data_IF_150070467804
#
_entry.id   IF_150070467804
#
_cell.length_a   1.000
_cell.length_b   1.000
_cell.length_c   1.000
_cell.angle_alpha   90.00
_cell.angle_beta   90.00
_cell.angle_gamma   90.00
#
_symmetry.space_group_name_H-M   'P 1'
#
loop_
_entity.id
_entity.type
_entity.pdbx_description
1 polymer ?
#
# COMPACT_ATOMS: atom_id res chain seq x y z
N UNK A 1 -4.93 26.72 17.48
CA UNK A 1 -6.23 25.86 17.59
C UNK A 1 -7.33 26.39 17.92
N UNK A 2 -7.23 27.47 18.68
CA UNK A 2 -8.27 28.09 19.40
C UNK A 2 -9.23 28.92 17.73
N UNK A 3 -8.56 29.69 17.13
CA UNK A 3 -9.05 30.53 15.98
C UNK A 3 -9.96 29.15 14.80
N UNK A 4 -9.38 27.85 14.43
CA UNK A 4 -9.87 26.81 13.74
C UNK A 4 -11.30 26.81 14.71
N UNK A 5 -11.11 26.13 15.71
CA UNK A 5 -12.53 25.39 16.49
C UNK A 5 -13.08 26.47 16.30
N UNK A 6 -13.08 27.62 16.77
CA UNK A 6 -14.15 28.58 16.57
C UNK A 6 -14.73 28.76 15.71
N UNK A 7 -13.92 28.68 14.41
CA UNK A 7 -14.18 28.51 12.94
C UNK A 7 -15.30 27.94 12.47
N UNK A 8 -14.76 26.80 13.29
CA UNK A 8 -15.28 25.02 12.84
C UNK A 8 -16.98 25.33 13.65
N UNK A 9 -17.21 25.78 14.64
CA UNK A 9 -17.97 26.06 15.74
C UNK A 9 -18.89 26.75 14.49
N UNK A 10 -18.76 28.39 14.34
CA UNK A 10 -19.83 29.23 13.73
C UNK A 10 -20.32 28.19 12.30
N UNK A 11 -18.83 27.33 11.40
CA UNK A 11 -19.29 26.76 10.91
C UNK A 11 -20.53 25.73 10.48
N UNK A 12 -20.57 24.34 11.71
CA UNK A 12 -21.11 23.73 11.92
C UNK A 12 -22.18 24.06 12.81
N UNK A 13 -22.62 25.06 13.33
CA UNK A 13 -23.75 25.84 14.21
C UNK A 13 -24.70 25.57 13.06
N UNK A 14 -26.37 25.15 14.07
CA UNK A 14 -27.31 25.15 12.99
C UNK A 14 -27.29 27.09 12.86
N UNK A 15 -28.13 27.02 11.52
CA UNK A 15 -28.30 28.50 10.72
C UNK A 15 -29.58 28.86 12.19
N UNK A 16 -29.48 30.23 11.90
CA UNK A 16 -30.38 31.19 12.99
C UNK A 16 -31.83 31.24 12.24
N UNK A 17 -31.93 30.79 10.94
CA UNK A 17 -33.31 30.34 10.08
C UNK A 17 -33.93 29.10 10.41
N UNK A 18 -35.31 29.17 10.90
CA UNK A 18 -35.54 28.08 11.09
C UNK A 18 -35.94 27.10 9.62
N UNK A 19 -34.65 27.14 9.37
CA UNK A 19 -34.66 26.44 7.99
C UNK A 19 -33.63 25.71 8.54
N UNK A 20 -33.96 23.90 8.14
CA UNK A 20 -32.89 22.83 8.58
C UNK A 20 -31.71 22.91 7.25
N UNK A 21 -30.53 23.12 8.05
CA UNK A 21 -29.31 22.77 7.22
C UNK A 21 -28.99 21.69 6.98
N UNK A 22 -28.98 20.33 6.05
CA UNK A 22 -28.10 19.08 6.34
C UNK A 22 -26.83 19.09 5.27
N UNK A 23 -25.88 18.81 6.33
CA UNK A 23 -24.36 18.32 5.92
C UNK A 23 -24.01 17.65 5.41
N UNK A 24 -24.26 17.43 4.30
CA UNK A 24 -24.23 15.75 3.54
C UNK A 24 -22.69 15.64 3.39
N UNK A 25 -22.04 16.10 3.17
CA UNK A 25 -20.45 15.92 3.26
C UNK A 25 -19.63 16.86 4.06
N UNK A 26 -18.86 15.93 4.90
CA UNK A 26 -18.26 16.65 6.50
C UNK A 26 -16.58 15.76 6.01
N UNK A 27 -15.69 16.86 6.02
CA UNK A 27 -14.16 16.39 6.03
C UNK A 27 -13.28 17.60 7.40
N UNK A 28 -12.45 16.90 8.43
CA UNK A 28 -11.92 17.47 9.26
C UNK A 28 -11.14 17.07 9.37
N UNK A 29 -9.74 17.98 9.33
CA UNK A 29 -8.27 17.89 9.92
C UNK A 29 -8.26 18.63 11.12
N UNK A 30 -7.44 17.39 12.25
CA UNK A 30 -7.91 18.59 13.50
C UNK A 30 -6.53 17.73 14.21
N UNK A 31 -5.94 18.72 15.39
CA UNK A 31 -5.05 18.15 16.11
C UNK A 31 -5.68 17.10 17.44
N UNK A 32 -4.91 16.24 17.87
CA UNK A 32 -5.03 15.19 18.68
C UNK A 32 -4.84 16.03 20.42
N UNK A 33 -5.50 17.52 20.62
CA UNK A 33 -5.53 18.10 21.52
C UNK A 33 -6.49 18.63 22.10
N UNK A 34 -6.57 18.90 23.80
CA UNK A 34 -7.47 19.26 24.99
C UNK A 34 -7.52 20.83 24.78
N UNK A 35 -8.47 21.60 24.96
CA UNK A 35 -9.72 21.25 25.27
C UNK A 35 -10.14 21.05 23.39
N UNK A 36 -9.65 21.09 22.67
CA UNK A 36 -10.38 21.37 21.58
C UNK A 36 -10.68 19.78 21.27
N UNK A 37 -10.20 18.95 20.99
CA UNK A 37 -11.36 17.70 21.29
C UNK A 37 -12.69 17.89 21.37
N UNK A 38 -12.93 18.13 23.11
CA UNK A 38 -14.54 18.01 23.08
C UNK A 38 -15.33 19.55 22.66
N UNK A 39 -14.89 20.34 22.53
CA UNK A 39 -15.36 20.61 21.21
C UNK A 39 -15.93 21.04 19.76
N UNK A 40 -14.81 20.07 19.57
CA UNK A 40 -15.15 19.44 18.12
C UNK A 40 -15.92 18.24 18.35
N UNK A 41 -15.85 17.48 19.17
CA UNK A 41 -17.20 16.51 19.47
C UNK A 41 -18.46 17.05 20.10
N UNK A 42 -18.80 18.32 20.36
CA UNK A 42 -20.14 18.75 20.79
C UNK A 42 -20.42 19.59 19.95
N UNK A 43 -19.75 20.03 18.43
CA UNK A 43 -20.38 20.35 17.40
C UNK A 43 -20.45 19.58 16.45
N UNK A 44 -20.15 18.12 16.24
CA UNK A 44 -20.34 16.93 15.53
C UNK A 44 -21.70 16.16 16.25
N UNK A 45 -22.20 16.60 17.35
CA UNK A 45 -22.87 15.92 17.69
C UNK A 45 -24.52 16.75 17.57
N UNK A 46 -24.35 18.00 17.06
CA UNK A 46 -25.14 19.15 16.48
C UNK A 46 -25.72 18.66 15.29
N UNK A 47 -24.41 18.40 14.44
CA UNK A 47 -24.57 17.90 12.72
C UNK A 47 -25.15 16.96 12.87
N UNK A 48 -24.62 15.83 13.21
CA UNK A 48 -25.88 14.41 13.57
C UNK A 48 -27.02 14.13 13.95
N UNK A 49 -27.01 15.05 14.90
CA UNK A 49 -28.90 15.38 14.74
C UNK A 49 -29.38 16.20 14.04
N UNK A 50 -28.67 17.00 12.78
CA UNK A 50 -29.40 17.87 12.18
C UNK A 50 -29.68 17.17 10.42
N UNK A 51 -28.87 15.40 10.52
CA UNK A 51 -29.27 14.83 9.90
C UNK A 51 -27.97 13.85 9.59
N UNK A 52 -28.24 12.50 9.17
CA UNK A 52 -26.82 11.77 9.03
C UNK A 52 -26.20 12.12 7.51
N UNK A 53 -24.72 12.36 7.55
CA UNK A 53 -23.95 12.73 6.54
C UNK A 53 -23.81 11.46 5.86
N UNK A 54 -23.93 11.63 4.48
CA UNK A 54 -23.40 10.65 3.71
C UNK A 54 -21.74 10.60 3.86
N UNK A 55 -20.94 11.49 3.94
CA UNK A 55 -19.65 11.07 4.39
C UNK A 55 -18.86 12.10 5.43
N UNK A 56 -18.69 11.45 5.89
CA UNK A 56 -17.88 12.12 7.49
C UNK A 56 -16.58 11.46 7.51
N UNK A 57 -15.43 12.45 7.53
CA UNK A 57 -14.28 12.25 7.28
C UNK A 57 -12.91 12.81 8.65
N UNK A 58 -12.32 11.71 9.38
CA UNK A 58 -11.91 12.51 10.64
C UNK A 58 -9.87 12.31 10.11
N UNK A 59 -9.22 13.09 9.99
CA UNK A 59 -7.93 12.91 9.81
C UNK A 59 -7.49 13.85 11.37
N UNK A 60 -6.75 12.95 12.26
CA UNK A 60 -5.97 13.56 13.01
C UNK A 60 -4.64 13.14 13.54
N UNK A 61 -4.09 14.21 13.62
CA UNK A 61 -2.40 13.86 14.02
C UNK A 61 -1.92 15.03 15.77
N UNK A 62 -0.71 14.62 15.54
CA UNK A 62 -0.22 15.26 16.94
C UNK A 62 0.12 16.40 16.25
N UNK A 63 0.15 17.65 17.10
CA UNK A 63 0.89 18.74 17.31
C UNK A 63 2.04 19.07 17.41
N UNK A 64 2.91 17.31 17.57
CA UNK A 64 4.36 17.80 17.49
C UNK A 64 4.57 16.70 16.55
N UNK A 65 5.36 17.10 15.35
CA UNK A 65 6.18 16.52 14.23
C UNK A 65 6.68 14.94 14.63
N UNK A 66 7.50 14.81 15.84
CA UNK A 66 8.01 13.78 16.26
C UNK A 66 7.88 12.84 17.79
N UNK A 67 6.71 13.39 17.91
CA UNK A 67 6.52 12.36 19.34
C UNK A 67 7.65 11.50 19.99
N UNK A 68 7.66 11.86 21.57
CA UNK A 68 8.32 10.56 22.23
C UNK A 68 7.11 9.13 22.54
N UNK A 69 7.31 8.35 22.70
CA UNK A 69 6.60 6.90 22.80
C UNK A 69 5.74 7.24 24.47
N UNK A 70 6.14 8.26 25.23
CA UNK A 70 5.23 8.81 25.86
C UNK A 70 4.15 9.79 25.48
N UNK A 71 3.83 10.52 24.91
CA UNK A 71 3.83 11.04 23.65
C UNK A 71 2.65 10.72 22.78
N UNK A 72 3.10 9.24 22.24
CA UNK A 72 2.38 8.70 21.57
C UNK A 72 1.20 8.30 22.58
N UNK A 73 1.47 7.56 23.37
CA UNK A 73 0.32 6.92 24.61
C UNK A 73 -0.41 7.76 25.07
N UNK A 74 -0.11 9.04 25.13
CA UNK A 74 -1.06 10.37 25.63
C UNK A 74 -1.99 10.63 24.60
N UNK A 75 -1.36 10.69 23.23
CA UNK A 75 -2.31 11.03 22.23
C UNK A 75 -3.41 9.76 22.08
N UNK A 76 -2.93 8.21 21.74
CA UNK A 76 -4.03 7.58 21.85
C UNK A 76 -4.78 7.56 23.49
N UNK A 77 -4.10 7.58 24.39
CA UNK A 77 -5.49 7.94 25.48
C UNK A 77 -6.35 8.79 24.91
N UNK A 78 -5.68 9.57 24.73
CA UNK A 78 -6.66 11.39 24.11
C UNK A 78 -7.38 10.66 22.93
N UNK A 79 -7.59 10.28 21.87
CA UNK A 79 -8.56 9.57 20.89
C UNK A 79 -9.30 8.29 21.19
N UNK A 80 -8.84 8.00 22.05
CA UNK A 80 -10.00 6.36 22.85
C UNK A 80 -10.79 7.46 23.74
N UNK A 81 -10.18 8.67 24.76
CA UNK A 81 -11.06 8.95 25.44
C UNK A 81 -12.02 9.75 24.75
N UNK A 82 -11.66 10.15 23.65
CA UNK A 82 -12.79 11.33 22.41
C UNK A 82 -13.80 10.18 21.78
N UNK A 83 -12.97 9.10 21.20
CA UNK A 83 -14.13 8.21 20.78
C UNK A 83 -15.17 7.41 21.77
N UNK A 84 -14.61 7.32 22.97
CA UNK A 84 -15.96 6.92 24.37
C UNK A 84 -16.54 7.87 23.89
N UNK A 85 -16.26 9.37 23.90
CA UNK A 85 -16.84 10.44 24.86
C UNK A 85 -18.51 10.73 23.59
N UNK A 86 -17.81 10.31 22.45
CA UNK A 86 -18.66 10.76 21.04
C UNK A 86 -19.25 9.61 20.09
N UNK A 87 -20.01 8.52 20.76
CA UNK A 87 -19.90 7.18 20.16
C UNK A 87 -21.28 7.75 18.86
N UNK A 88 -21.89 8.54 19.16
CA UNK A 88 -22.87 9.04 17.52
C UNK A 88 -22.28 9.30 16.51
N UNK A 89 -20.94 9.93 16.79
CA UNK A 89 -20.16 10.85 15.43
C UNK A 89 -19.36 9.44 14.61
N UNK A 90 -18.94 8.81 15.63
CA UNK A 90 -18.17 7.55 15.34
C UNK A 90 -19.04 6.65 14.65
N UNK A 91 -19.94 6.34 15.15
CA UNK A 91 -20.89 5.53 14.49
C UNK A 91 -21.25 5.73 12.99
N UNK A 92 -21.09 6.95 12.47
CA UNK A 92 -21.79 7.67 11.27
C UNK A 92 -20.31 7.70 10.25
N UNK A 93 -19.17 7.42 10.88
CA UNK A 93 -18.04 7.91 10.53
C UNK A 93 -17.34 7.13 9.11
N UNK A 94 -17.69 7.42 7.99
CA UNK A 94 -16.63 7.07 6.53
C UNK A 94 -15.30 6.67 6.60
N UNK A 95 -14.69 7.54 6.97
CA UNK A 95 -13.33 7.77 6.95
C UNK A 95 -12.32 8.22 7.85
N UNK A 96 -11.39 7.59 8.56
CA UNK A 96 -10.41 7.51 9.53
C UNK A 96 -9.08 7.65 8.93
N UNK A 97 -8.39 9.15 9.40
CA UNK A 97 -7.49 8.60 9.12
C UNK A 97 -6.71 8.90 10.82
N UNK A 98 -6.01 8.59 11.23
CA UNK A 98 -4.97 8.12 12.55
C UNK A 98 -2.89 8.64 12.04
N UNK A 99 -2.90 9.53 12.76
CA UNK A 99 -1.12 9.59 13.23
C UNK A 99 -0.84 9.34 14.22
N UNK A 100 0.54 9.13 14.62
CA UNK A 100 1.19 9.51 15.64
C UNK A 100 0.42 8.99 16.92
N UNK A 101 0.25 7.64 17.15
CA UNK A 101 -0.78 7.53 18.36
C UNK A 101 -0.07 5.93 18.68
N UNK A 102 -0.26 5.51 19.90
CA UNK A 102 -0.43 4.27 20.41
C UNK A 102 -1.80 3.38 20.65
N UNK A 103 -2.04 2.31 20.05
CA UNK A 103 -3.30 1.84 20.73
C UNK A 103 -2.51 0.59 21.39
N UNK A 104 -3.91 0.05 22.52
CA UNK A 104 -4.10 -0.96 23.15
C UNK A 104 -4.26 -2.23 22.54
N UNK A 105 -4.21 -3.28 22.65
CA UNK A 105 -4.87 -4.53 21.92
C UNK A 105 -5.74 -4.57 21.23
N UNK A 106 -7.18 -3.84 22.33
CA UNK A 106 -8.17 -4.21 21.89
C UNK A 106 -8.37 -3.01 20.85
N UNK A 107 -7.92 -1.68 20.68
CA UNK A 107 -8.71 -0.24 20.52
C UNK A 107 -9.13 -0.36 19.07
N UNK A 108 -8.56 -0.76 17.80
CA UNK A 108 -8.78 -1.02 16.94
C UNK A 108 -9.70 -1.92 16.63
N UNK A 109 -9.73 -2.85 16.78
CA UNK A 109 -11.11 -3.53 17.08
C UNK A 109 -12.26 -3.57 17.49
N UNK A 110 -12.05 -2.27 19.00
CA UNK A 110 -13.24 -1.51 19.12
C UNK A 110 -13.74 -0.47 18.12
N UNK A 111 -13.21 -0.29 17.43
CA UNK A 111 -13.00 0.79 16.86
C UNK A 111 -13.58 0.82 15.58
N UNK A 112 -13.64 -0.43 14.68
CA UNK A 112 -14.02 -0.67 13.68
C UNK A 112 -15.26 -1.25 14.16
N UNK A 113 -15.59 -2.00 15.46
CA UNK A 113 -16.95 -2.62 15.61
C UNK A 113 -17.75 -1.36 15.78
N UNK A 114 -17.52 -0.50 16.38
CA UNK A 114 -18.30 0.81 17.11
C UNK A 114 -18.26 1.61 15.66
N UNK A 115 -17.66 1.46 14.77
CA UNK A 115 -17.84 2.58 13.67
C UNK A 115 -18.53 2.08 12.65
N UNK A 116 -19.68 1.68 12.57
CA UNK A 116 -20.52 0.74 11.94
C UNK A 116 -20.40 1.21 10.08
N UNK A 117 -20.21 3.07 9.77
CA UNK A 117 -20.39 3.27 8.09
C UNK A 117 -19.09 3.31 7.69
N UNK A 118 -17.98 2.97 8.44
CA UNK A 118 -16.32 2.85 8.11
C UNK A 118 -15.90 2.44 6.76
N UNK A 119 -15.92 2.91 5.88
CA UNK A 119 -15.27 2.21 4.67
C UNK A 119 -13.80 2.10 4.67
N UNK A 120 -12.96 3.32 4.80
CA UNK A 120 -11.59 3.51 4.92
C UNK A 120 -10.68 4.01 6.68
N UNK A 121 -9.91 2.83 6.92
CA UNK A 121 -9.15 3.41 7.65
C UNK A 121 -7.68 3.30 7.76
N UNK A 122 -6.73 4.41 7.99
CA UNK A 122 -5.53 4.45 7.52
C UNK A 122 -4.77 4.82 9.29
N UNK A 123 -3.65 4.09 9.27
CA UNK A 123 -3.22 3.95 10.28
C UNK A 123 -1.74 4.61 10.13
N UNK A 124 -1.07 5.86 10.53
CA UNK A 124 -0.14 6.35 10.36
C UNK A 124 1.29 6.53 11.22
N UNK A 125 1.98 5.86 11.21
CA UNK A 125 3.03 6.14 12.09
C UNK A 125 2.77 5.61 14.40
N UNK A 126 1.94 5.38 13.43
CA UNK A 126 0.99 4.21 15.17
C UNK A 126 1.77 3.07 15.46
N UNK A 127 1.75 2.51 16.91
CA UNK A 127 2.12 2.05 17.17
C UNK A 127 1.02 1.10 18.39
N UNK A 128 1.72 -0.06 18.46
CA UNK A 128 1.11 -1.09 19.43
C UNK A 128 2.32 -1.68 20.58
N UNK A 129 1.96 -1.95 21.76
CA UNK A 129 2.79 -2.51 22.70
C UNK A 129 3.89 -3.41 21.87
N UNK A 130 4.90 -3.79 22.77
CA UNK A 130 6.25 -4.14 22.06
C UNK A 130 5.93 -5.72 21.51
N UNK A 131 5.30 -6.48 21.80
CA UNK A 131 4.82 -7.83 21.65
C UNK A 131 3.18 -8.27 21.45
N UNK A 132 2.34 -7.05 21.23
CA UNK A 132 1.36 -6.86 20.32
C UNK A 132 0.95 -7.38 18.95
N UNK A 133 0.08 -8.36 18.59
CA UNK A 133 -0.38 -8.63 17.72
C UNK A 133 -1.48 -7.73 17.27
N UNK A 134 -2.04 -7.38 16.20
CA UNK A 134 -3.05 -6.44 15.85
C UNK A 134 -4.27 -7.82 15.17
N UNK A 135 -4.84 -8.15 16.30
CA UNK A 135 -6.08 -9.12 15.75
C UNK A 135 -7.28 -8.20 15.08
N UNK A 136 -7.60 -8.52 13.92
CA UNK A 136 -8.93 -7.62 12.95
C UNK A 136 -9.99 -8.64 13.42
N UNK A 137 -11.05 -8.65 14.18
CA UNK A 137 -11.93 -9.56 14.28
C UNK A 137 -12.88 -8.47 14.24
N UNK A 138 -14.12 -8.08 13.15
CA UNK A 138 -14.82 -7.30 12.91
C UNK A 138 -16.19 -8.04 11.15
N UNK A 139 -16.65 -8.57 12.39
CA UNK A 139 -17.62 -9.80 10.78
C UNK A 139 -18.72 -8.60 10.54
N UNK A 140 -18.95 -7.29 11.49
CA UNK A 140 -20.15 -6.50 10.61
C UNK A 140 -19.64 -5.52 10.14
N UNK A 141 -18.15 -5.01 9.99
CA UNK A 141 -17.69 -3.70 9.43
C UNK A 141 -17.90 -4.13 8.04
N UNK A 142 -18.14 -2.33 7.47
CA UNK A 142 -18.40 -1.75 6.43
C UNK A 142 -17.02 -1.66 5.79
N UNK A 143 -16.14 -2.03 6.41
CA UNK A 143 -14.23 -1.70 5.92
C UNK A 143 -13.78 -2.22 4.95
N UNK A 144 -13.70 -1.53 4.11
CA UNK A 144 -13.46 -1.79 2.24
C UNK A 144 -11.53 -1.44 1.74
N UNK A 145 -11.02 -0.68 2.69
CA UNK A 145 -9.82 0.28 2.42
C UNK A 145 -8.93 -0.01 4.14
N UNK A 146 -7.82 -0.46 4.08
CA UNK A 146 -7.17 -0.73 5.45
C UNK A 146 -5.67 -0.52 4.91
N UNK A 147 -5.37 0.81 5.55
CA UNK A 147 -3.74 1.40 5.49
C UNK A 147 -3.32 1.12 6.76
N UNK A 148 -1.74 0.63 6.63
CA UNK A 148 -0.81 0.57 7.90
C UNK A 148 0.25 1.34 7.41
N UNK A 149 0.63 2.48 7.61
CA UNK A 149 2.05 2.78 7.34
C UNK A 149 2.99 3.11 8.37
N UNK A 150 3.97 2.68 8.53
CA UNK A 150 5.04 2.51 9.43
C UNK A 150 4.05 2.68 10.92
N UNK A 151 3.82 1.13 10.69
CA UNK A 151 2.57 0.31 12.06
C UNK A 151 3.52 -0.01 12.09
N UNK A 152 3.84 -0.21 13.83
CA UNK A 152 4.32 -0.53 15.19
C UNK A 152 4.06 -1.57 15.53
N UNK A 153 3.76 -2.87 15.22
CA UNK A 153 3.22 -4.19 16.09
C UNK A 153 4.20 -5.75 15.63
N UNK A 154 3.86 -6.65 16.30
CA UNK A 154 4.67 -7.93 15.99
C UNK A 154 4.38 -8.87 14.97
N UNK A 155 2.90 -8.64 14.74
CA UNK A 155 2.03 -9.46 13.37
C UNK A 155 1.12 -8.82 13.28
N UNK A 156 -0.03 -9.04 11.93
CA UNK A 156 -1.65 -8.64 11.85
C UNK A 156 -2.12 -9.64 11.32
N UNK A 157 -3.00 -9.78 12.18
CA UNK A 157 -3.86 -10.65 11.82
C UNK A 157 -5.59 -10.63 11.43
N UNK A 158 -5.87 -10.84 9.74
CA UNK A 158 -7.22 -10.13 9.64
C UNK A 158 -7.98 -11.40 9.49
N UNK A 159 -8.48 -11.28 10.70
CA UNK A 159 -9.25 -12.66 11.45
C UNK A 159 -11.06 -13.12 10.61
N UNK A 160 -11.35 -11.73 10.86
CA UNK A 160 -12.90 -11.78 9.50
C UNK A 160 -13.11 -10.12 9.03
N UNK A 161 -12.77 -10.16 8.19
CA UNK A 161 -13.23 -8.46 7.54
C UNK A 161 -14.09 -9.17 6.24
N UNK A 162 -14.92 -9.11 6.00
CA UNK A 162 -16.28 -9.78 4.74
C UNK A 162 -16.24 -8.72 3.62
N UNK A 163 -15.96 -7.60 3.90
CA UNK A 163 -16.37 -6.44 2.95
C UNK A 163 -14.37 -5.89 2.64
N UNK A 164 -13.51 -6.13 3.04
CA UNK A 164 -12.19 -5.68 2.80
C UNK A 164 -12.10 -5.99 1.27
N UNK A 165 -11.30 -5.09 0.52
CA UNK A 165 -11.08 -4.76 -0.65
C UNK A 165 -9.25 -4.50 -0.88
N UNK A 166 -9.22 -3.95 -0.67
CA UNK A 166 -8.05 -2.81 -0.41
C UNK A 166 -7.36 -3.06 0.75
N UNK A 167 -6.01 -3.86 1.03
CA UNK A 167 -4.92 -3.73 1.91
C UNK A 167 -3.72 -2.96 1.59
N UNK A 168 -3.34 -2.43 2.12
CA UNK A 168 -1.74 -1.47 1.97
C UNK A 168 -1.07 -1.63 3.13
N UNK A 169 0.18 -2.16 3.26
CA UNK A 169 0.92 -2.32 4.61
C UNK A 169 1.90 -1.98 4.22
N UNK A 170 2.43 -0.61 4.53
CA UNK A 170 3.59 0.48 3.97
C UNK A 170 4.19 0.68 4.92
N UNK A 171 6.21 0.05 5.09
CA UNK A 171 6.93 -0.19 6.47
C UNK A 171 6.04 -0.86 7.71
N UNK A 172 6.55 -2.00 7.83
CA UNK A 172 6.19 -2.83 9.06
C UNK A 172 7.71 -3.04 9.33
N UNK A 173 7.81 -2.90 10.88
CA UNK A 173 8.65 -3.63 12.11
C UNK A 173 9.10 -5.02 12.55
N UNK A 174 8.17 -5.62 12.16
CA UNK A 174 7.90 -7.35 12.73
C UNK A 174 8.71 -8.49 11.51
N UNK A 175 8.59 -9.57 11.87
CA UNK A 175 9.31 -10.49 10.98
C UNK A 175 8.17 -10.88 10.02
N UNK A 176 8.79 -11.64 8.80
CA UNK A 176 8.33 -11.90 7.68
C UNK A 176 7.63 -13.16 7.99
N UNK A 177 6.41 -13.69 7.67
CA UNK A 177 5.39 -12.96 6.75
C UNK A 177 4.67 -11.86 7.71
N UNK A 178 4.16 -10.43 7.27
CA UNK A 178 3.62 -9.71 8.10
C UNK A 178 2.32 -9.97 8.66
N UNK A 179 1.69 -10.34 7.47
CA UNK A 179 0.37 -10.32 7.77
C UNK A 179 0.01 -11.78 7.58
N UNK A 180 -1.10 -12.51 8.20
CA UNK A 180 -2.39 -13.64 7.81
C UNK A 180 -3.52 -13.41 8.03
N UNK A 181 -4.11 -14.00 6.80
CA UNK A 181 -5.60 -13.84 6.15
C UNK A 181 -6.61 -14.82 6.82
N UNK A 182 -7.14 -14.24 7.15
CA UNK A 182 -8.28 -15.44 7.72
C UNK A 182 -9.74 -15.01 6.62
N UNK A 183 -10.95 -14.94 7.29
CA UNK A 183 -12.05 -14.31 6.31
C UNK A 183 -11.88 -13.10 5.60
N UNK A 184 -11.61 -13.21 4.44
CA UNK A 184 -11.44 -11.98 3.57
C UNK A 184 -11.47 -12.31 2.32
N UNK A 185 -13.03 -12.71 1.85
CA UNK A 185 -13.35 -13.01 0.39
C UNK A 185 -13.54 -11.79 -1.00
N UNK A 186 -13.70 -10.66 -0.15
CA UNK A 186 -13.83 -9.58 -1.37
C UNK A 186 -12.50 -8.78 -1.16
N UNK A 187 -11.67 -9.46 -0.80
CA UNK A 187 -10.03 -9.13 -1.35
C UNK A 187 -9.68 -9.18 -2.40
N UNK A 188 -9.54 -8.11 -3.27
CA UNK A 188 -8.94 -8.17 -4.64
C UNK A 188 -7.09 -6.83 -4.72
N UNK A 189 -7.07 -6.55 -3.79
CA UNK A 189 -5.99 -5.28 -3.82
C UNK A 189 -4.76 -5.84 -2.87
N UNK A 190 -3.71 -6.12 -2.71
CA UNK A 190 -2.98 -6.21 -1.86
C UNK A 190 -1.45 -5.19 -2.04
N UNK A 191 -1.14 -4.40 -1.85
CA UNK A 191 0.08 -3.55 -1.32
C UNK A 191 0.87 -3.68 -0.35
N UNK A 192 2.00 -4.25 -0.56
CA UNK A 192 2.91 -4.42 0.50
C UNK A 192 4.29 -3.62 0.05
N UNK A 193 5.00 -2.82 0.77
CA UNK A 193 6.14 -1.72 1.19
C UNK A 193 6.86 -2.17 1.70
N UNK A 194 7.98 -2.34 1.74
CA UNK A 194 9.18 -2.73 3.28
C UNK A 194 11.06 -2.47 2.89
N UNK A 195 11.02 -1.36 3.56
CA UNK A 195 12.62 -1.17 3.64
C UNK A 195 13.16 -2.61 4.35
N UNK A 196 13.38 -3.62 3.82
CA UNK A 196 13.45 -5.06 4.68
C UNK A 196 15.00 -4.69 4.95
N UNK A 197 15.05 -4.76 6.74
CA UNK A 197 16.00 -5.34 7.55
C UNK A 197 16.86 -6.21 7.76
N UNK A 198 18.13 -6.17 7.98
CA UNK A 198 19.16 -7.42 7.79
C UNK A 198 18.42 -9.01 8.45
N UNK A 199 17.64 -8.97 9.37
CA UNK A 199 16.88 -9.82 10.40
C UNK A 199 15.64 -10.25 9.29
N UNK A 200 15.06 -9.73 8.73
CA UNK A 200 13.91 -9.98 8.40
C UNK A 200 14.03 -11.06 6.85
N UNK A 201 14.12 -12.17 7.02
CA UNK A 201 14.18 -13.14 6.05
C UNK A 201 13.23 -13.39 4.52
N UNK A 202 13.46 -13.39 4.06
CA UNK A 202 12.76 -13.54 2.51
C UNK A 202 11.96 -14.21 3.11
N UNK A 203 10.37 -14.42 2.21
CA UNK A 203 9.56 -15.12 2.55
C UNK A 203 8.67 -15.53 1.66
N UNK A 204 7.89 -17.07 1.41
CA UNK A 204 7.55 -16.85 0.21
C UNK A 204 5.73 -16.43 0.33
N UNK A 205 5.08 -15.91 -0.67
CA UNK A 205 3.72 -15.10 -0.98
C UNK A 205 2.92 -16.51 -0.40
N UNK A 206 2.78 -17.80 -0.97
CA UNK A 206 1.63 -18.90 -0.73
C UNK A 206 1.46 -18.78 1.18
N UNK A 207 2.36 -18.56 1.75
CA UNK A 207 2.16 -18.53 3.32
C UNK A 207 1.41 -17.76 3.76
N UNK A 208 1.26 -16.32 3.31
CA UNK A 208 0.48 -15.21 3.59
C UNK A 208 -0.92 -15.18 3.10
N UNK A 209 -0.87 -15.26 2.02
CA UNK A 209 -2.09 -15.02 0.96
C UNK A 209 -2.65 -16.51 0.45
N UNK A 210 -4.30 -16.39 0.90
CA UNK A 210 -5.10 -17.64 0.84
C UNK A 210 -5.33 -17.93 -0.51
N UNK A 211 -5.84 -19.28 -0.89
CA UNK A 211 -6.28 -19.54 -2.42
C UNK A 211 -7.82 -18.96 -2.48
N UNK A 212 -8.39 -18.75 -1.26
CA UNK A 212 -9.75 -18.22 -0.81
C UNK A 212 -9.91 -17.14 -1.81
N UNK A 213 -9.05 -16.26 -1.83
CA UNK A 213 -8.90 -14.62 -2.00
C UNK A 213 -9.20 -14.29 -4.07
N UNK A 214 -10.07 -13.94 -3.95
CA UNK A 214 -10.18 -13.43 -5.44
C UNK A 214 -9.23 -11.97 -5.65
N UNK A 215 -7.71 -12.16 -5.55
CA UNK A 215 -6.49 -11.57 -5.56
C UNK A 215 -6.21 -11.23 -7.61
N UNK A 216 -6.65 -10.08 -7.52
CA UNK A 216 -7.08 -8.84 -8.92
C UNK A 216 -5.57 -8.22 -9.33
N UNK A 217 -5.07 -7.24 -7.94
CA UNK A 217 -3.84 -6.50 -8.03
C UNK A 217 -3.39 -6.89 -7.28
N UNK A 218 -1.40 -6.57 -7.34
CA UNK A 218 -0.76 -6.94 -6.09
C UNK A 218 0.67 -6.41 -6.56
N UNK A 219 0.97 -5.39 -5.44
CA UNK A 219 2.08 -4.22 -5.97
C UNK A 219 2.57 -4.59 -4.55
N UNK A 220 3.73 -4.62 -4.93
CA UNK A 220 4.97 -4.97 -4.25
C UNK A 220 6.74 -3.55 -4.34
N UNK A 221 6.38 -3.04 -3.20
CA UNK A 221 7.74 -2.40 -3.22
C UNK A 221 8.84 -2.48 -2.26
N UNK A 222 9.83 -2.62 -2.96
CA UNK A 222 11.11 -3.18 -2.15
C UNK A 222 11.86 -1.72 -1.39
N UNK A 223 11.89 -0.84 -1.92
CA UNK A 223 12.46 0.34 -1.28
C UNK A 223 13.87 0.60 -1.51
N UNK A 224 14.43 -0.37 -0.84
CA UNK A 224 16.17 -1.02 -0.52
C UNK A 224 16.43 -2.02 -1.46
N UNK A 225 17.51 -2.58 -1.63
CA UNK A 225 18.55 -3.80 -2.20
C UNK A 225 18.00 -5.18 -2.06
N UNK A 226 17.08 -5.65 -0.84
CA UNK A 226 16.70 -6.52 -0.42
C UNK A 226 15.57 -6.79 -1.09
N UNK A 227 15.28 -8.09 -1.81
CA UNK A 227 14.39 -9.00 -2.74
C UNK A 227 13.65 -9.71 -1.25
N UNK A 228 12.30 -9.15 -0.67
CA UNK A 228 12.17 -9.69 0.90
C UNK A 228 11.22 -10.94 0.16
N UNK A 229 10.89 -11.35 -1.06
CA UNK A 229 9.94 -12.35 -1.78
C UNK A 229 10.26 -13.01 -2.12
N UNK A 230 10.55 -14.51 -1.74
CA UNK A 230 11.24 -15.62 -1.87
C UNK A 230 10.37 -15.91 -3.32
N UNK A 231 11.11 -16.48 -4.54
CA UNK A 231 10.09 -17.51 -5.29
C UNK A 231 9.87 -18.38 -5.24
N UNK A 232 8.13 -18.42 -5.66
CA UNK A 232 7.73 -19.96 -5.61
C UNK A 232 7.70 -20.96 -7.25
N UNK A 233 7.45 -21.89 -6.97
CA UNK A 233 6.75 -22.75 -8.14
C UNK A 233 5.18 -22.26 -8.45
N UNK A 234 5.31 -22.80 -10.06
CA UNK A 234 3.65 -22.32 -10.34
C UNK A 234 2.58 -23.40 -9.09
N UNK A 235 3.10 -23.93 -9.21
CA UNK A 235 2.29 -25.56 -8.58
C UNK A 235 1.17 -24.69 -6.88
N UNK A 236 2.25 -23.72 -6.45
CA UNK A 236 2.03 -22.79 -5.48
C UNK A 236 1.49 -22.26 -5.07
N UNK A 237 1.46 -21.01 -6.38
CA UNK A 237 1.41 -19.48 -7.03
C UNK A 237 -0.12 -20.17 -7.92
N UNK A 238 -0.13 -20.46 -8.67
CA UNK A 238 -1.65 -20.94 -9.69
C UNK A 238 -2.82 -20.56 -8.54
N UNK A 239 -2.72 -21.56 -7.76
CA UNK A 239 -3.77 -21.12 -7.04
C UNK A 239 -4.26 -19.99 -6.38
N UNK A 240 -3.56 -19.14 -5.95
CA UNK A 240 -3.63 -17.96 -5.43
C UNK A 240 -3.80 -16.81 -6.61
N UNK A 241 -3.15 -17.05 -7.56
CA UNK A 241 -2.74 -15.66 -8.48
C UNK A 241 -3.95 -16.15 -9.93
N UNK A 242 -4.39 -17.19 -9.52
CA UNK A 242 -5.44 -17.64 -10.95
C UNK A 242 -6.03 -16.41 -11.25
N UNK A 243 -6.34 -15.39 -10.66
CA UNK A 243 -7.51 -14.55 -10.52
C UNK A 243 -6.36 -12.81 -11.08
N UNK A 244 -5.13 -13.12 -11.29
CA UNK A 244 -4.28 -11.33 -10.78
C UNK A 244 -4.43 -10.94 -12.25
N UNK A 245 -4.49 -9.56 -12.63
CA UNK A 245 -4.46 -9.21 -13.45
C UNK A 245 -3.45 -8.31 -13.84
N UNK A 246 -3.14 -7.65 -12.80
CA UNK A 246 -2.41 -6.69 -12.48
C UNK A 246 -1.10 -6.91 -11.48
N UNK A 247 0.20 -6.71 -11.58
CA UNK A 247 1.34 -7.35 -10.74
C UNK A 247 2.07 -5.67 -11.06
N UNK A 248 2.56 -5.37 -9.81
CA UNK A 248 3.64 -3.82 -9.84
C UNK A 248 4.58 -4.38 -8.59
N UNK A 249 5.77 -4.23 -9.28
CA UNK A 249 7.38 -4.43 -8.76
C UNK A 249 7.56 -3.13 -8.62
N UNK A 250 7.49 -2.35 -7.37
CA UNK A 250 8.32 -1.56 -7.06
C UNK A 250 10.05 -1.06 -6.76
N UNK A 251 10.47 0.01 -6.91
CA UNK A 251 11.91 0.16 -5.88
C UNK A 251 12.48 -1.25 -6.07
N UNK A 252 12.68 -1.53 -6.71
CA UNK A 252 14.06 -2.44 -7.38
C UNK A 252 15.27 -2.07 -7.46
N UNK A 253 16.13 -2.29 -6.66
CA UNK A 253 17.72 -1.36 -7.09
C UNK A 253 18.48 -2.21 -8.34
N UNK A 254 18.78 -1.06 -9.66
CA UNK A 254 19.33 -1.16 -10.54
C UNK A 254 20.36 -2.24 -10.68
N UNK A 255 21.17 -2.93 -9.41
CA UNK A 255 22.20 -4.16 -9.91
C UNK A 255 21.61 -5.41 -8.95
N UNK A 256 19.89 -5.58 -8.91
CA UNK A 256 19.00 -6.64 -8.72
C UNK A 256 19.06 -7.66 -9.77
N UNK A 257 19.36 -9.01 -9.95
CA UNK A 257 18.55 -9.10 -11.12
C UNK A 257 17.31 -9.04 -10.82
N UNK A 258 16.90 -9.21 -12.17
CA UNK A 258 15.34 -9.52 -12.24
C UNK A 258 14.58 -10.49 -13.09
N UNK A 259 15.58 -11.47 -13.53
CA UNK A 259 14.98 -12.98 -13.40
C UNK A 259 13.83 -13.53 -12.77
N UNK A 260 14.86 -13.55 -11.56
CA UNK A 260 13.67 -14.13 -10.27
C UNK A 260 11.88 -13.26 -10.56
N UNK A 261 11.81 -12.67 -10.71
CA UNK A 261 10.23 -12.31 -11.37
C UNK A 261 9.78 -12.92 -12.08
N UNK A 262 10.56 -13.75 -12.96
CA UNK A 262 9.68 -14.89 -13.68
C UNK A 262 8.72 -15.69 -12.91
N UNK A 263 9.25 -16.21 -11.67
CA UNK A 263 8.10 -16.79 -11.04
C UNK A 263 6.71 -16.59 -11.24
N UNK A 264 6.50 -14.90 -10.91
CA UNK A 264 5.40 -14.28 -11.17
C UNK A 264 4.72 -14.38 -12.10
N UNK A 265 5.40 -14.49 -13.78
CA UNK A 265 4.56 -14.44 -14.86
C UNK A 265 4.22 -15.95 -15.19
N UNK A 266 5.22 -17.17 -14.63
CA UNK A 266 4.74 -18.59 -14.66
C UNK A 266 3.31 -18.77 -13.81
N UNK A 267 3.49 -17.76 -12.75
CA UNK A 267 2.21 -18.54 -11.63
C UNK A 267 1.00 -17.67 -11.41
N UNK A 268 1.20 -16.99 -12.23
CA UNK A 268 -0.58 -15.94 -12.74
C UNK A 268 -1.14 -16.24 -14.33
N UNK A 269 -1.63 -16.97 -14.65
CA UNK A 269 -1.70 -17.48 -15.77
C UNK A 269 -2.80 -16.40 -16.04
N UNK A 270 -3.45 -15.63 -15.48
CA UNK A 270 -4.44 -14.44 -16.05
C UNK A 270 -3.48 -12.93 -16.15
N UNK A 271 -2.64 -12.99 -15.57
CA UNK A 271 -2.37 -11.70 -15.61
C UNK A 271 -2.52 -10.85 -16.97
N UNK A 272 -2.35 -9.65 -16.75
CA UNK A 272 -2.65 -9.04 -18.28
C UNK A 272 -1.52 -7.62 -18.03
N UNK A 273 -1.41 -7.00 -17.28
CA UNK A 273 -0.42 -6.20 -17.13
C UNK A 273 0.87 -6.66 -16.17
N UNK A 274 1.62 -6.04 -16.62
CA UNK A 274 2.97 -6.09 -15.88
C UNK A 274 3.81 -5.16 -15.63
N UNK A 275 4.26 -4.87 -14.24
CA UNK A 275 4.53 -3.23 -14.08
C UNK A 275 5.81 -3.46 -13.71
N UNK A 276 6.87 -3.26 -13.83
CA UNK A 276 8.21 -2.92 -12.89
C UNK A 276 8.73 -1.60 -12.76
N UNK A 277 9.36 -1.55 -11.64
CA UNK A 277 10.12 -0.07 -11.32
C UNK A 277 11.25 0.02 -10.88
N UNK A 278 12.42 0.14 -11.74
CA UNK A 278 13.62 0.16 -11.08
C UNK A 278 14.40 1.60 -10.91
N UNK A 279 15.24 1.53 -9.39
CA UNK A 279 15.39 2.97 -9.37
C UNK A 279 17.12 2.37 -8.56
N UNK A 280 18.16 3.57 -9.02
CA UNK A 280 19.45 3.72 -8.66
C UNK A 280 19.60 4.24 -7.17
N UNK A 281 18.49 5.13 -7.00
CA UNK A 281 18.72 5.76 -5.41
C UNK A 281 18.93 4.92 -4.28
N UNK A 282 20.06 4.80 -3.60
CA UNK A 282 20.80 4.58 -2.00
C UNK A 282 19.76 5.17 -1.30
N UNK A 283 18.08 5.92 -1.50
CA UNK A 283 17.86 6.25 -0.40
C UNK A 283 17.72 5.84 0.37
N UNK A 284 18.11 6.60 1.61
CA UNK A 284 18.31 6.07 3.55
C UNK A 284 19.06 4.49 3.61
N UNK A 285 20.15 4.64 2.75
CA UNK A 285 20.90 3.59 3.54
C UNK A 285 21.27 3.57 4.73
N UNK A 286 20.32 2.76 5.55
CA UNK A 286 21.31 3.00 6.94
C UNK A 286 22.19 1.59 7.16
N UNK A 287 22.85 1.99 8.49
CA UNK A 287 23.69 0.85 8.50
C UNK A 287 22.27 -0.47 9.02
N UNK A 288 21.58 -0.24 9.37
CA UNK A 288 20.64 -1.35 9.49
C UNK A 288 19.38 -1.76 8.25
N UNK A 289 20.23 -1.30 7.04
CA UNK A 289 19.18 -1.64 5.85
C UNK A 289 19.69 -3.56 5.29
N UNK A 290 19.00 -4.13 4.76
CA UNK A 290 19.36 -5.36 4.28
C UNK A 290 20.47 -5.00 3.16
N UNK A 291 21.46 -6.16 3.22
CA UNK A 291 22.43 -6.59 1.56
C UNK A 291 21.62 -7.02 0.71
N UNK A 292 22.22 -6.90 -0.59
CA UNK A 292 21.53 -7.32 -1.83
C UNK A 292 21.59 -8.72 -1.96
N UNK A 293 20.36 -8.97 -1.97
CA UNK A 293 19.84 -10.95 -2.43
C UNK A 293 20.11 -11.13 -4.02
N UNK A 294 21.21 -12.18 -3.72
CA UNK A 294 21.08 -12.69 -5.48
C UNK A 294 20.20 -14.02 -5.38
N UNK A 295 18.97 -13.16 -5.74
CA UNK A 295 17.76 -14.55 -5.78
C UNK A 295 18.24 -15.04 -7.72
N UNK A 296 18.96 -16.32 -7.62
CA UNK A 296 19.00 -16.57 -8.85
C UNK A 296 17.98 -17.86 -9.04
N UNK A 297 16.92 -17.51 -9.80
CA UNK A 297 15.95 -18.74 -10.16
C UNK A 297 16.12 -18.95 -11.31
N UNK A 298 16.94 -20.00 -11.90
CA UNK A 298 16.73 -20.48 -13.50
C UNK A 298 15.16 -20.40 -14.30
N UNK A 299 15.29 -19.27 -15.20
CA UNK A 299 13.91 -18.92 -15.55
C UNK A 299 13.24 -20.74 -16.47
N UNK A 300 12.08 -21.41 -16.26
CA UNK A 300 11.67 -22.76 -16.49
C UNK A 300 11.23 -21.92 -17.46
N UNK A 301 10.88 -23.20 -18.76
CA UNK A 301 10.48 -22.87 -20.05
C UNK A 301 8.97 -22.62 -20.13
N UNK A 302 8.28 -21.35 -19.67
CA UNK A 302 7.10 -21.21 -19.71
C UNK A 302 6.48 -20.05 -20.98
N UNK A 303 5.10 -20.17 -21.32
CA UNK A 303 4.31 -19.57 -22.40
C UNK A 303 3.38 -18.71 -21.54
N UNK A 304 3.16 -17.57 -21.45
CA UNK A 304 2.17 -16.63 -21.03
C UNK A 304 1.27 -15.89 -21.75
N UNK A 305 0.22 -16.98 -22.26
CA UNK A 305 -0.76 -16.40 -23.45
C UNK A 305 -1.61 -15.08 -23.02
N UNK A 306 -2.03 -14.53 -21.38
CA UNK A 306 -2.56 -13.29 -21.42
C UNK A 306 -1.88 -12.02 -21.10
N UNK A 307 -0.97 -12.44 -21.14
CA UNK A 307 0.39 -10.96 -20.74
C UNK A 307 0.46 -9.96 -21.92
N UNK A 308 -0.60 -8.82 -21.73
CA UNK A 308 -0.76 -7.72 -23.12
C UNK A 308 0.55 -6.73 -22.94
N UNK A 309 0.64 -6.42 -21.67
CA UNK A 309 1.46 -4.88 -21.50
C UNK A 309 2.55 -5.61 -20.11
N UNK A 310 3.87 -4.73 -20.85
CA UNK A 310 4.80 -4.27 -19.85
C UNK A 310 5.10 -3.14 -19.90
N UNK A 311 5.46 -2.58 -18.82
CA UNK A 311 5.98 -1.35 -18.20
C UNK A 311 7.50 -1.61 -17.75
N UNK A 312 8.19 -1.04 -18.14
CA UNK A 312 9.39 -0.74 -17.44
C UNK A 312 9.99 0.57 -17.08
N UNK A 313 9.78 1.17 -16.27
CA UNK A 313 10.36 2.37 -15.64
C UNK A 313 11.95 1.88 -14.70
N UNK A 314 12.71 2.97 -15.55
CA UNK A 314 14.34 3.00 -15.12
C UNK A 314 14.68 2.10 -15.98
N UNK A 315 14.23 2.34 -17.40
CA UNK A 315 15.21 1.39 -18.12
C UNK A 315 16.66 1.91 -18.29
N UNK A 316 17.71 1.30 -18.55
CA UNK A 316 19.02 1.37 -19.14
C UNK A 316 19.49 0.56 -19.82
N UNK A 317 20.07 1.10 -20.77
CA UNK A 317 20.55 0.37 -21.90
C UNK A 317 21.89 -0.38 -21.11
N UNK A 318 21.91 -1.44 -20.47
CA UNK A 318 22.25 -2.48 -19.82
C UNK A 318 21.93 -3.78 -20.32
N UNK A 319 23.44 -4.91 -20.86
CA UNK A 319 23.00 -6.04 -21.43
C UNK A 319 22.05 -7.01 -20.39
N UNK A 320 21.92 -7.10 -18.98
CA UNK A 320 21.08 -7.75 -17.95
C UNK A 320 19.66 -7.81 -18.32
N UNK A 321 19.30 -5.87 -18.29
CA UNK A 321 17.57 -5.02 -18.66
C UNK A 321 17.56 -5.72 -20.02
N UNK A 322 18.41 -5.84 -21.25
CA UNK A 322 17.75 -5.74 -22.62
C UNK A 322 17.95 -7.21 -22.74
N UNK A 323 18.30 -8.51 -22.07
CA UNK A 323 17.87 -9.51 -22.25
C UNK A 323 16.93 -9.74 -21.24
N UNK A 324 16.66 -9.19 -20.13
CA UNK A 324 15.38 -9.46 -19.55
C UNK A 324 14.21 -9.16 -20.19
N UNK A 325 14.04 -7.79 -20.67
CA UNK A 325 13.06 -7.49 -21.90
C UNK A 325 13.12 -8.66 -22.65
N UNK A 326 14.29 -9.16 -23.51
CA UNK A 326 13.93 -10.21 -24.59
C UNK A 326 13.53 -11.48 -23.70
N UNK A 327 13.69 -11.98 -22.75
CA UNK A 327 13.00 -12.88 -21.88
C UNK A 327 11.26 -12.48 -21.55
N UNK A 328 11.30 -11.30 -21.21
CA UNK A 328 9.44 -11.14 -21.31
C UNK A 328 8.73 -11.27 -22.75
N UNK A 329 9.71 -10.57 -23.63
CA UNK A 329 8.50 -11.27 -25.25
C UNK A 329 9.17 -12.54 -25.91
N UNK A 330 10.03 -13.43 -25.22
CA UNK A 330 9.76 -14.84 -25.38
C UNK A 330 8.82 -15.62 -24.91
N UNK A 331 8.78 -15.38 -23.62
CA UNK A 331 7.78 -16.13 -22.91
C UNK A 331 6.46 -15.49 -23.03
N UNK A 332 6.05 -14.00 -23.10
CA UNK A 332 4.87 -13.48 -23.43
C UNK A 332 4.06 -13.74 -24.87
N UNK A 333 3.85 -14.88 -25.96
CA UNK A 333 3.27 -15.12 -26.81
C UNK A 333 2.37 -13.78 -27.30
N UNK A 334 1.50 -13.52 -26.38
CA UNK A 334 0.39 -12.46 -26.94
C UNK A 334 0.78 -11.31 -26.03
N UNK A 335 1.68 -10.54 -25.83
CA UNK A 335 2.46 -9.13 -25.75
C UNK A 335 2.37 -8.87 -26.60
N UNK A 336 1.20 -7.42 -26.44
CA UNK A 336 0.97 -6.64 -27.27
C UNK A 336 1.84 -4.99 -27.42
N UNK A 337 2.36 -4.69 -26.14
CA UNK A 337 2.95 -3.48 -25.95
C UNK A 337 3.39 -3.53 -24.65
N UNK A 338 5.41 -3.03 -25.17
CA UNK A 338 6.09 -2.58 -24.09
C UNK A 338 6.15 -1.19 -23.69
N UNK A 339 6.09 -0.85 -22.68
CA UNK A 339 6.51 0.43 -22.49
C UNK A 339 7.55 0.89 -21.57
N UNK A 340 8.51 1.94 -21.99
CA UNK A 340 10.20 2.17 -21.15
C UNK A 340 9.73 3.64 -21.21
N UNK A 341 9.05 4.42 -20.41
CA UNK A 341 8.83 5.54 -19.48
C UNK A 341 10.07 6.19 -19.24
N UNK A 342 10.38 7.27 -19.54
CA UNK A 342 11.54 8.11 -18.59
C UNK A 342 11.32 8.47 -17.28
N UNK A 343 12.05 7.79 -16.10
CA UNK A 343 12.36 7.93 -14.80
C UNK A 343 11.97 9.69 -14.66
N UNK A 344 10.90 10.13 -13.86
CA UNK A 344 10.97 11.48 -13.21
C UNK A 344 12.04 11.23 -12.15
N UNK A 345 13.26 12.21 -12.28
CA UNK A 345 14.13 12.47 -11.27
C UNK A 345 13.30 12.48 -9.82
N UNK A 346 14.04 11.37 -8.96
CA UNK A 346 14.03 11.06 -7.81
C UNK A 346 14.13 12.60 -6.67
N UNK A 347 12.83 12.85 -6.56
CA UNK A 347 12.92 14.21 -5.66
C UNK A 347 13.92 14.07 -4.69
N UNK A 348 14.16 13.05 -3.98
CA UNK A 348 14.50 13.28 -2.50
C UNK A 348 16.13 12.27 -2.61
N UNK A 349 16.37 12.16 -3.80
CA UNK A 349 17.73 11.69 -4.37
C UNK A 349 18.50 12.45 -5.28
N UNK A 350 19.79 12.66 -5.14
CA UNK A 350 21.21 13.51 -5.39
C UNK A 350 21.47 12.73 -6.73
N UNK A 351 21.31 11.29 -6.83
CA UNK A 351 21.34 10.57 -7.54
C UNK A 351 21.50 10.63 -9.69
N UNK A 352 22.26 10.89 -9.82
CA UNK A 352 21.96 11.48 -11.60
C UNK A 352 20.90 10.28 -12.30
N UNK A 353 19.87 11.03 -12.96
CA UNK A 353 18.52 9.96 -13.23
C UNK A 353 19.66 8.74 -14.06
N UNK A 354 19.21 7.71 -14.55
CA UNK A 354 19.65 7.04 -15.46
C UNK A 354 19.67 7.74 -16.97
N UNK A 355 21.07 7.30 -17.54
CA UNK A 355 20.84 7.65 -19.06
C UNK A 355 19.85 7.31 -19.99
N UNK A 356 18.99 8.23 -20.12
CA UNK A 356 17.50 7.43 -21.28
C UNK A 356 18.01 8.26 -22.29
N UNK A 357 17.77 7.11 -23.47
CA UNK A 357 18.00 7.27 -24.34
C UNK A 357 16.93 8.48 -25.50
N UNK A 358 17.50 9.31 -25.19
CA UNK A 358 17.09 11.09 -25.90
C UNK A 358 16.88 10.89 -27.26
N UNK A 359 17.92 10.80 -28.05
CA UNK A 359 17.24 10.74 -29.53
C UNK A 359 16.81 9.40 -30.22
N UNK A 360 15.99 9.87 -30.94
CA UNK A 360 15.39 8.94 -32.07
C UNK A 360 16.19 7.64 -32.69
N UNK A 361 17.47 7.80 -32.75
CA UNK A 361 18.44 6.83 -33.60
C UNK A 361 18.53 5.88 -32.39
N UNK A 362 19.19 6.23 -30.99
CA UNK A 362 19.01 5.67 -29.95
C UNK A 362 17.80 4.57 -29.70
N UNK A 363 16.97 5.39 -29.85
CA UNK A 363 15.39 4.60 -29.65
C UNK A 363 15.07 3.53 -30.31
N UNK A 364 16.02 3.63 -31.86
CA UNK A 364 15.49 3.14 -33.14
C UNK A 364 16.53 1.97 -32.55
N UNK A 365 17.60 2.05 -32.69
CA UNK A 365 18.44 0.99 -32.38
C UNK A 365 18.37 0.22 -31.16
N UNK A 366 17.78 0.39 -30.12
CA UNK A 366 16.97 -0.27 -29.09
C UNK A 366 16.06 -1.37 -29.35
N UNK A 367 15.26 -0.39 -30.35
CA UNK A 367 13.94 -1.58 -30.48
C UNK A 367 14.31 -2.89 -31.69
N UNK A 368 15.65 -1.84 -32.46
CA UNK A 368 16.14 -3.27 -33.18
C UNK A 368 16.65 -4.35 -32.38
N UNK A 369 17.40 -4.02 -31.60
CA UNK A 369 18.20 -4.90 -30.44
C UNK A 369 16.78 -5.92 -29.88
N UNK A 370 16.36 -5.31 -29.53
CA UNK A 370 15.10 -5.96 -28.50
C UNK A 370 14.57 -6.90 -29.30
N UNK A 371 14.05 -6.59 -30.66
CA UNK A 371 13.49 -7.98 -31.46
C UNK A 371 14.26 -8.40 -32.42
N UNK A 372 15.57 -8.32 -32.53
CA UNK A 372 16.42 -9.10 -32.97
C UNK A 372 16.66 -10.70 -32.58
N UNK A 373 16.00 -11.83 -34.07
CA UNK A 373 16.29 -13.03 -33.30
C UNK A 373 14.71 -13.41 -32.61
N UNK A 374 13.70 -12.58 -32.66
CA UNK A 374 12.64 -12.87 -32.18
C UNK A 374 11.17 -12.73 -32.86
N UNK A 375 10.19 -13.48 -33.31
CA UNK A 375 9.20 -13.45 -33.74
C UNK A 375 8.08 -12.26 -33.35
N UNK A 376 8.59 -11.68 -32.17
CA UNK A 376 7.57 -11.24 -31.27
C UNK A 376 6.74 -9.76 -31.94
N UNK A 377 6.09 -9.53 -32.59
CA UNK A 377 4.74 -8.34 -32.76
C UNK A 377 4.51 -7.15 -32.32
N UNK A 378 4.89 -7.38 -30.76
CA UNK A 378 5.03 -6.19 -29.07
C UNK A 378 5.21 -4.88 -29.84
N UNK A 379 4.83 -3.85 -29.72
CA UNK A 379 4.91 -2.28 -29.78
C UNK A 379 5.55 -2.21 -28.90
N UNK A 380 6.93 -1.06 -29.31
CA UNK A 380 7.67 -0.82 -28.21
C UNK A 380 7.87 0.83 -28.30
N UNK A 381 7.57 1.15 -27.10
CA UNK A 381 7.07 2.84 -26.84
C UNK A 381 8.26 3.06 -25.88
N UNK A 382 9.34 4.08 -26.32
CA UNK A 382 9.86 4.68 -25.89
C UNK A 382 10.02 5.75 -25.25
N UNK A 383 9.60 6.22 -24.53
CA UNK A 383 9.23 7.48 -23.83
C UNK A 383 9.84 8.51 -22.53
#
# INVERSE_FOLDING_TARGET
MKAYTDATRRLLSPPTCKCTRTIKRLQLSFYIMDPYLSTIGNTLWDVVKSGEPEWLEFAMCPDIASPSDAQLALYGQRFMSFFGAYPGAFKLLTRLILQNLAFQDSDVTNLLNTCSKLKMLSLRSCEMPQESVLELHAPSSELSSLELKCFGCIHVELICLPKLRELVYDVWFCENPPVSFGYVPQLDHVCFACPAQPWQKPFVLSQCLSSDINLSNLLLNFYTQMIWVEPEGPQQLTPIFSKLRDVHLCGIFTECDLDWTMFILEGAPSLENFHLSRHSCEFNKSEDDAEKTNLVRQASNFKHLKLKLFVMKGFEEEYKVMNYIRLVMERAVCLKRIELPAISPCKKCTAISPRFPVDEASKHRIREQLRYGLSSSADIIIR
#
